data_IF_593888134848
#
_entry.id   IF_593888134848
#
_cell.length_a   1.000
_cell.length_b   1.000
_cell.length_c   1.000
_cell.angle_alpha   90.00
_cell.angle_beta   90.00
_cell.angle_gamma   90.00
#
_symmetry.space_group_name_H-M   'P 1'
#
loop_
_entity.id
_entity.type
_entity.pdbx_description
1 polymer ?
#
# COMPACT_ATOMS: atom_id res chain seq x y z
N UNK A 1 59.55 40.82 -98.18
CA UNK A 1 60.42 39.38 -97.42
C UNK A 1 61.51 39.68 -96.94
N UNK A 2 60.85 40.14 -95.00
CA UNK A 2 62.13 40.21 -94.24
C UNK A 2 61.10 40.39 -93.04
N UNK A 3 61.13 38.63 -92.51
CA UNK A 3 60.32 38.74 -91.14
C UNK A 3 61.49 39.13 -90.09
N UNK A 4 61.04 39.96 -89.25
CA UNK A 4 61.85 39.80 -87.61
C UNK A 4 60.92 39.01 -86.59
N UNK A 5 61.31 38.05 -86.55
CA UNK A 5 61.15 37.20 -85.12
C UNK A 5 61.91 38.02 -84.26
N UNK A 6 60.68 39.38 -83.67
CA UNK A 6 60.82 40.33 -82.10
C UNK A 6 61.65 38.60 -81.15
N UNK A 7 62.14 38.55 -81.04
CA UNK A 7 62.22 37.42 -79.73
C UNK A 7 61.32 37.29 -79.05
N UNK A 8 60.88 36.09 -78.66
CA UNK A 8 59.45 35.86 -77.78
C UNK A 8 60.19 36.42 -76.06
N UNK A 9 61.60 36.35 -75.89
CA UNK A 9 62.39 36.79 -74.94
C UNK A 9 62.27 38.58 -74.41
N UNK A 10 62.27 39.04 -75.36
CA UNK A 10 62.63 40.25 -75.32
C UNK A 10 61.33 41.07 -75.27
N UNK A 11 59.95 40.77 -75.24
CA UNK A 11 58.87 41.83 -74.42
C UNK A 11 58.94 41.35 -73.01
N UNK A 12 58.46 42.29 -72.28
CA UNK A 12 57.92 42.46 -70.66
C UNK A 12 56.75 41.62 -70.17
N UNK A 13 56.04 41.73 -71.72
CA UNK A 13 54.64 40.81 -71.37
C UNK A 13 54.53 39.39 -71.35
N UNK A 14 55.84 38.94 -71.69
CA UNK A 14 56.19 37.71 -72.04
C UNK A 14 56.38 36.83 -70.78
N UNK A 15 57.58 37.93 -70.37
CA UNK A 15 58.22 37.74 -68.86
C UNK A 15 56.97 37.49 -67.97
N UNK A 16 55.92 38.81 -67.84
CA UNK A 16 54.55 38.85 -67.21
C UNK A 16 53.77 37.31 -66.87
N UNK A 17 53.03 37.02 -68.36
CA UNK A 17 52.58 35.64 -68.54
C UNK A 17 53.32 34.79 -68.37
N UNK A 18 54.78 34.99 -68.31
CA UNK A 18 55.85 32.90 -67.49
C UNK A 18 55.46 33.35 -66.00
N UNK A 19 55.38 34.27 -65.60
CA UNK A 19 55.80 34.62 -63.84
C UNK A 19 54.18 34.40 -63.59
N UNK A 20 52.96 34.84 -64.44
CA UNK A 20 51.42 34.54 -64.02
C UNK A 20 51.45 32.75 -63.93
N UNK A 21 51.26 32.18 -65.23
CA UNK A 21 51.58 31.03 -64.99
C UNK A 21 52.41 29.53 -64.61
N UNK A 22 53.15 30.31 -64.04
CA UNK A 22 54.27 29.38 -62.89
C UNK A 22 53.63 29.71 -61.24
N UNK A 23 52.99 31.38 -61.31
CA UNK A 23 52.18 31.20 -60.28
C UNK A 23 51.17 30.32 -59.89
N UNK A 24 50.17 30.21 -60.79
CA UNK A 24 49.26 29.47 -60.91
C UNK A 24 49.33 27.83 -60.80
N UNK A 25 50.33 27.35 -61.57
CA UNK A 25 50.82 26.53 -61.59
C UNK A 25 51.62 26.23 -60.12
N UNK A 26 52.00 27.10 -59.17
CA UNK A 26 52.24 26.96 -58.00
C UNK A 26 51.34 26.63 -57.02
N UNK A 27 50.30 27.45 -57.51
CA UNK A 27 48.78 27.57 -56.38
C UNK A 27 47.84 26.04 -56.44
N UNK A 28 47.97 25.29 -57.83
CA UNK A 28 47.20 24.20 -58.27
C UNK A 28 48.35 23.21 -57.62
N UNK A 29 49.52 23.13 -57.84
CA UNK A 29 50.24 22.35 -57.13
C UNK A 29 50.28 22.48 -55.34
N UNK A 30 50.02 23.18 -54.79
CA UNK A 30 49.89 23.58 -53.71
C UNK A 30 48.70 23.10 -52.93
N UNK A 31 47.53 22.91 -53.81
CA UNK A 31 46.46 22.20 -53.94
C UNK A 31 45.89 23.36 -52.97
N UNK A 32 45.69 24.41 -52.89
CA UNK A 32 45.49 25.90 -52.39
C UNK A 32 43.51 25.88 -52.55
N UNK A 33 43.67 25.59 -53.54
CA UNK A 33 41.74 25.19 -53.56
C UNK A 33 41.18 24.37 -53.14
N UNK A 34 42.60 22.67 -53.18
CA UNK A 34 41.20 21.82 -52.95
C UNK A 34 41.09 22.16 -51.19
N UNK A 35 42.00 22.62 -50.29
CA UNK A 35 42.06 23.24 -48.93
C UNK A 35 40.67 23.77 -48.41
N UNK A 36 40.36 25.42 -49.49
CA UNK A 36 39.06 25.50 -49.08
C UNK A 36 38.22 25.01 -49.57
N UNK A 37 37.65 24.35 -50.57
CA UNK A 37 37.01 23.01 -50.65
C UNK A 37 36.32 22.37 -49.43
N UNK A 38 37.72 21.97 -48.87
CA UNK A 38 37.69 20.97 -47.76
C UNK A 38 36.89 21.92 -46.40
N UNK A 39 37.46 23.06 -46.25
CA UNK A 39 36.99 23.54 -45.29
C UNK A 39 35.34 24.01 -45.36
N UNK A 40 35.10 24.01 -46.52
CA UNK A 40 33.49 24.67 -46.58
C UNK A 40 32.59 22.81 -46.69
N UNK A 41 33.35 22.05 -47.00
CA UNK A 41 32.89 20.62 -47.04
C UNK A 41 32.59 20.38 -45.53
N UNK A 42 33.96 20.65 -44.90
CA UNK A 42 34.06 20.47 -43.13
C UNK A 42 32.52 20.87 -42.49
N UNK A 43 32.58 22.46 -42.83
CA UNK A 43 31.47 23.28 -42.23
C UNK A 43 30.28 22.97 -42.47
N UNK A 44 30.11 22.37 -44.08
CA UNK A 44 28.49 21.92 -44.62
C UNK A 44 28.27 20.66 -43.75
N UNK A 45 29.21 19.82 -43.40
CA UNK A 45 28.84 18.81 -42.35
C UNK A 45 29.01 18.76 -41.37
N UNK A 46 29.78 20.05 -40.48
CA UNK A 46 29.69 20.21 -38.98
C UNK A 46 27.98 20.96 -39.22
N UNK A 47 27.50 21.72 -39.91
CA UNK A 47 26.07 22.44 -39.66
C UNK A 47 24.81 21.13 -39.94
N UNK A 48 25.40 20.14 -40.60
CA UNK A 48 24.15 18.91 -41.08
C UNK A 48 24.14 18.33 -39.88
N UNK A 49 25.20 17.83 -39.09
CA UNK A 49 25.20 16.94 -38.08
C UNK A 49 24.72 17.52 -36.89
N UNK A 50 24.51 19.47 -36.45
CA UNK A 50 23.96 19.84 -35.89
C UNK A 50 22.58 20.67 -35.60
N UNK A 51 22.76 20.29 -37.19
CA UNK A 51 20.98 20.57 -37.22
C UNK A 51 20.13 18.70 -37.12
N UNK A 52 20.50 18.03 -37.61
CA UNK A 52 20.22 16.53 -37.42
C UNK A 52 20.12 16.23 -35.97
N UNK A 53 21.30 17.00 -35.07
CA UNK A 53 21.39 16.31 -33.56
C UNK A 53 19.82 17.18 -32.95
N UNK A 54 19.73 18.57 -33.41
CA UNK A 54 19.10 19.15 -32.78
C UNK A 54 17.34 18.64 -33.02
N UNK A 55 16.95 17.98 -34.39
CA UNK A 55 16.01 17.36 -34.86
C UNK A 55 15.39 16.10 -34.08
N UNK A 56 16.56 15.31 -33.30
CA UNK A 56 16.40 14.32 -32.83
C UNK A 56 16.58 14.53 -31.38
N UNK A 57 17.09 15.60 -30.59
CA UNK A 57 16.53 16.19 -29.61
C UNK A 57 15.35 16.78 -29.49
N UNK A 58 14.57 17.33 -30.69
CA UNK A 58 13.54 18.22 -30.64
C UNK A 58 12.51 16.55 -30.22
N UNK A 59 12.57 15.83 -31.38
CA UNK A 59 12.10 14.23 -31.35
C UNK A 59 11.79 13.83 -30.09
N UNK A 60 13.29 13.65 -29.43
CA UNK A 60 13.06 12.87 -27.98
C UNK A 60 12.30 13.96 -26.94
N UNK A 61 12.35 15.36 -26.83
CA UNK A 61 11.48 16.21 -26.07
C UNK A 61 10.22 15.77 -26.44
N UNK A 62 9.62 16.03 -27.75
CA UNK A 62 8.00 15.66 -28.24
C UNK A 62 7.45 14.72 -27.84
N UNK A 63 8.34 12.98 -27.99
CA UNK A 63 8.14 11.60 -27.49
C UNK A 63 8.32 11.71 -25.76
N UNK A 64 9.04 12.67 -25.31
CA UNK A 64 9.25 12.50 -23.46
C UNK A 64 7.82 13.10 -22.83
N UNK A 65 7.59 14.35 -23.70
CA UNK A 65 6.17 14.92 -23.51
C UNK A 65 5.06 14.15 -23.73
N UNK A 66 4.91 13.54 -24.93
CA UNK A 66 3.80 12.44 -25.14
C UNK A 66 3.36 11.44 -24.03
N UNK A 67 4.57 11.06 -23.66
CA UNK A 67 4.78 10.32 -22.58
C UNK A 67 4.58 10.60 -21.35
N UNK A 68 4.55 11.99 -20.80
CA UNK A 68 4.46 12.11 -19.50
C UNK A 68 2.83 12.59 -19.58
N UNK A 69 2.17 13.13 -20.61
CA UNK A 69 1.27 13.59 -21.01
C UNK A 69 0.43 12.02 -21.06
N UNK A 70 0.10 10.75 -20.95
CA UNK A 70 0.14 9.54 -20.87
C UNK A 70 0.00 9.45 -19.12
N UNK A 71 1.22 9.28 -18.93
CA UNK A 71 1.71 8.56 -17.70
C UNK A 71 1.11 9.62 -16.44
N UNK A 72 0.68 10.50 -16.72
CA UNK A 72 -0.51 11.36 -16.24
C UNK A 72 -1.92 10.89 -16.39
N UNK A 73 -2.26 11.05 -17.30
CA UNK A 73 -3.37 10.66 -17.52
C UNK A 73 -3.65 8.99 -17.02
N UNK A 74 -2.95 8.39 -17.36
CA UNK A 74 -2.92 6.79 -16.35
C UNK A 74 -3.26 7.04 -15.17
N UNK A 75 -1.96 7.82 -14.56
CA UNK A 75 -1.90 7.69 -12.97
C UNK A 75 -3.10 8.34 -12.39
N UNK A 76 -3.68 9.32 -13.40
CA UNK A 76 -5.37 10.31 -12.96
C UNK A 76 -6.14 9.62 -12.41
N UNK A 77 -6.10 8.50 -13.79
CA UNK A 77 -7.30 7.05 -13.79
C UNK A 77 -7.06 6.25 -13.04
N UNK A 78 -5.85 5.92 -12.58
CA UNK A 78 -5.65 4.62 -11.38
C UNK A 78 -6.18 5.30 -10.26
N UNK A 79 -5.66 6.76 -9.96
CA UNK A 79 -6.08 7.17 -8.63
C UNK A 79 -7.80 7.41 -8.27
N UNK A 80 -8.39 7.28 -9.23
CA UNK A 80 -9.48 8.03 -9.27
C UNK A 80 -10.02 6.06 -9.07
N UNK A 81 -10.15 5.37 -9.53
CA UNK A 81 -10.00 3.42 -9.69
C UNK A 81 -9.34 3.46 -8.28
N UNK A 82 -8.75 3.76 -7.61
CA UNK A 82 -8.06 3.39 -6.32
C UNK A 82 -9.30 4.09 -5.43
N UNK A 83 -9.60 4.80 -5.37
CA UNK A 83 -10.80 5.59 -4.61
C UNK A 83 -11.77 4.97 -4.59
N UNK A 84 -12.40 4.55 -5.73
CA UNK A 84 -13.58 4.17 -5.75
C UNK A 84 -13.54 2.87 -5.29
N UNK A 85 -12.50 1.72 -5.48
CA UNK A 85 -12.18 0.31 -4.81
C UNK A 85 -12.04 0.93 -3.71
N UNK A 86 -11.18 1.45 -2.69
CA UNK A 86 -11.25 1.89 -1.22
C UNK A 86 -12.26 2.40 -0.73
N UNK A 87 -13.57 3.67 -1.65
CA UNK A 87 -14.69 3.38 -1.00
C UNK A 87 -15.55 2.76 -0.92
N UNK A 88 -15.70 1.89 -2.07
CA UNK A 88 -16.56 0.30 -1.89
C UNK A 88 -15.95 -0.71 -0.76
N UNK A 89 -14.61 -0.65 -0.87
CA UNK A 89 -14.25 -1.86 0.30
C UNK A 89 -14.38 -0.90 1.54
N UNK A 90 -14.08 0.10 2.07
CA UNK A 90 -14.73 0.55 3.11
C UNK A 90 -15.79 0.60 3.66
N UNK A 91 -16.84 0.51 2.91
CA UNK A 91 -18.57 0.59 2.27
C UNK A 91 -18.83 -0.94 3.48
N UNK A 92 -18.15 -2.17 2.74
CA UNK A 92 -18.04 -3.67 3.03
C UNK A 92 -17.72 -3.60 4.19
N UNK A 93 -16.39 -3.21 4.29
CA UNK A 93 -15.51 -3.63 6.03
C UNK A 93 -16.59 -2.75 7.01
N UNK A 94 -17.29 -1.94 7.06
CA UNK A 94 -18.22 -1.28 7.89
C UNK A 94 -19.18 -1.97 7.81
N UNK A 95 -19.80 -2.63 6.94
CA UNK A 95 -21.09 -3.78 6.82
C UNK A 95 -20.87 -4.51 7.80
N UNK A 96 -19.66 -5.47 7.61
CA UNK A 96 -19.28 -6.42 8.39
C UNK A 96 -19.05 -6.07 9.29
N UNK A 97 -18.32 -5.23 9.52
CA UNK A 97 -17.91 -4.92 11.35
C UNK A 97 -18.79 -4.66 12.28
N UNK A 98 -20.06 -3.91 11.36
CA UNK A 98 -21.48 -3.88 12.09
C UNK A 98 -22.12 -5.02 12.31
N UNK A 99 -22.62 -5.84 11.35
CA UNK A 99 -22.78 -7.09 11.43
C UNK A 99 -22.46 -7.88 12.63
N UNK A 100 -20.75 -7.97 12.54
CA UNK A 100 -19.96 -8.50 13.77
C UNK A 100 -20.52 -8.00 15.14
N UNK A 101 -20.87 -6.70 15.26
CA UNK A 101 -20.67 -6.38 16.48
C UNK A 101 -22.19 -6.33 16.98
N UNK A 102 -22.80 -6.44 16.04
CA UNK A 102 -24.42 -7.14 16.73
C UNK A 102 -24.71 -8.44 16.88
N UNK A 103 -24.00 -9.22 16.43
CA UNK A 103 -23.61 -10.56 16.70
C UNK A 103 -23.34 -10.50 18.46
N UNK A 104 -22.11 -10.27 18.31
CA UNK A 104 -21.02 -9.87 19.44
C UNK A 104 -22.08 -9.05 20.48
N UNK A 105 -22.46 -8.82 20.52
CA UNK A 105 -23.52 -7.68 21.67
C UNK A 105 -24.33 -8.62 22.22
N UNK A 106 -25.04 -9.50 21.18
CA UNK A 106 -26.29 -10.67 21.08
C UNK A 106 -25.70 -11.22 21.94
N UNK A 107 -24.47 -12.10 21.59
CA UNK A 107 -23.92 -12.99 22.45
C UNK A 107 -23.37 -12.37 24.06
N UNK A 108 -23.37 -11.84 23.83
CA UNK A 108 -22.39 -10.85 25.15
C UNK A 108 -24.17 -10.78 26.45
N UNK A 109 -25.10 -10.46 25.71
CA UNK A 109 -26.50 -10.18 26.56
C UNK A 109 -26.80 -11.52 26.94
N UNK A 110 -27.07 -12.74 26.05
CA UNK A 110 -27.24 -14.20 26.03
C UNK A 110 -26.13 -14.62 27.40
N UNK A 111 -25.00 -14.32 27.16
CA UNK A 111 -23.95 -14.70 28.59
C UNK A 111 -24.52 -14.09 29.62
N UNK A 112 -24.92 -12.84 29.74
CA UNK A 112 -25.21 -12.34 31.01
C UNK A 112 -26.74 -12.67 31.49
N UNK A 113 -27.59 -12.71 30.31
CA UNK A 113 -28.84 -13.40 31.50
C UNK A 113 -28.33 -14.61 31.93
N UNK A 114 -27.77 -15.27 31.10
CA UNK A 114 -27.48 -16.52 31.53
C UNK A 114 -26.70 -16.79 33.18
N UNK A 115 -25.87 -15.72 33.35
CA UNK A 115 -24.79 -15.82 34.60
C UNK A 115 -26.02 -15.43 35.71
N UNK A 116 -27.01 -14.24 35.45
CA UNK A 116 -28.02 -13.80 36.15
C UNK A 116 -29.25 -14.89 36.44
N UNK A 117 -29.53 -15.50 35.74
CA UNK A 117 -30.14 -16.84 35.84
C UNK A 117 -29.33 -18.10 37.07
N UNK A 118 -28.10 -17.80 36.63
CA UNK A 118 -27.41 -18.56 37.80
C UNK A 118 -27.09 -18.24 39.24
N UNK A 119 -27.44 -17.40 39.09
CA UNK A 119 -27.11 -16.81 40.30
C UNK A 119 -28.10 -16.46 41.25
N UNK A 120 -29.56 -15.98 40.23
CA UNK A 120 -30.40 -15.97 41.15
C UNK A 120 -30.90 -17.65 41.52
N UNK A 121 -30.93 -18.80 40.98
CA UNK A 121 -30.84 -19.92 41.38
C UNK A 121 -30.13 -20.68 42.33
N UNK A 122 -29.01 -19.84 42.13
CA UNK A 122 -28.06 -20.19 43.74
C UNK A 122 -28.61 -19.11 44.45
N UNK A 123 -28.59 -18.09 44.72
CA UNK A 123 -29.17 -16.97 46.07
C UNK A 123 -30.75 -17.80 46.47
N UNK A 124 -31.30 -18.44 45.49
CA UNK A 124 -33.01 -18.61 46.02
C UNK A 124 -32.60 -20.03 46.91
N UNK A 125 -31.70 -20.75 46.25
CA UNK A 125 -30.96 -22.21 46.99
C UNK A 125 -30.31 -21.89 48.27
N UNK A 126 -29.59 -20.86 48.62
CA UNK A 126 -28.65 -20.61 49.40
C UNK A 126 -29.78 -19.61 50.47
N UNK A 127 -31.05 -19.15 49.98
CA UNK A 127 -32.06 -18.61 51.03
C UNK A 127 -32.85 -19.60 51.48
N UNK A 128 -33.04 -20.81 50.56
CA UNK A 128 -33.80 -22.04 51.23
C UNK A 128 -33.05 -22.89 52.49
N UNK A 129 -31.72 -22.96 52.16
CA UNK A 129 -30.95 -23.65 52.70
C UNK A 129 -30.80 -22.54 54.08
N UNK A 130 -31.26 -21.04 54.35
CA UNK A 130 -30.86 -20.55 55.60
C UNK A 130 -32.52 -20.69 56.23
N UNK A 131 -32.97 -20.84 55.57
CA UNK A 131 -34.48 -21.21 56.04
C UNK A 131 -34.74 -22.28 56.64
N UNK A 132 -34.56 -23.34 55.79
CA UNK A 132 -34.26 -24.42 56.49
C UNK A 132 -33.41 -24.54 57.97
N UNK A 133 -32.40 -24.13 57.70
CA UNK A 133 -31.43 -24.58 59.30
C UNK A 133 -32.52 -23.27 60.20
N UNK A 134 -32.51 -22.46 60.01
CA UNK A 134 -33.39 -21.32 61.31
C UNK A 134 -34.74 -21.99 61.01
N UNK A 135 -35.55 -22.49 60.50
CA UNK A 135 -36.67 -23.57 60.69
C UNK A 135 -36.16 -24.77 61.82
N UNK A 136 -35.37 -25.67 61.67
CA UNK A 136 -34.73 -26.45 62.40
C UNK A 136 -34.39 -25.97 63.77
N UNK A 137 -33.57 -24.61 64.07
CA UNK A 137 -32.82 -24.05 65.24
C UNK A 137 -34.12 -23.90 66.14
N UNK A 138 -35.36 -22.82 65.80
CA UNK A 138 -36.16 -22.83 66.14
C UNK A 138 -37.36 -24.05 66.90
N UNK A 139 -37.25 -24.77 65.88
CA UNK A 139 -37.49 -26.52 66.45
C UNK A 139 -37.05 -26.85 67.56
N UNK A 140 -35.60 -26.62 67.35
CA UNK A 140 -35.22 -27.21 68.55
C UNK A 140 -35.53 -26.38 70.03
N UNK A 141 -35.29 -25.03 69.76
CA UNK A 141 -35.53 -24.11 70.91
C UNK A 141 -36.86 -24.63 71.23
N UNK A 142 -37.55 -24.50 70.49
CA UNK A 142 -39.08 -24.49 70.97
C UNK A 142 -39.55 -25.95 71.52
N UNK A 143 -38.49 -27.29 71.54
CA UNK A 143 -38.66 -28.27 71.95
C UNK A 143 -37.64 -28.06 72.89
N UNK A 144 -37.11 -27.62 73.20
CA UNK A 144 -35.88 -27.51 74.43
C UNK A 144 -36.79 -26.83 75.74
N UNK A 145 -36.81 -26.15 75.24
CA UNK A 145 -38.13 -25.13 76.49
C UNK A 145 -39.54 -26.00 76.91
N UNK A 146 -40.28 -26.36 75.89
CA UNK A 146 -41.63 -27.35 75.73
C UNK A 146 -41.33 -29.01 76.98
N UNK A 147 -40.18 -29.38 76.67
CA UNK A 147 -39.59 -30.68 77.22
C UNK A 147 -40.01 -30.96 78.28
N UNK A 148 -40.74 -31.63 78.33
CA UNK A 148 -41.20 -31.97 80.28
C UNK A 148 -40.72 -33.72 80.58
N UNK A 149 -39.92 -34.46 81.41
CA UNK A 149 -38.90 -35.36 81.83
C UNK A 149 -40.12 -36.33 81.38
N UNK A 150 -41.18 -36.58 81.19
CA UNK A 150 -42.26 -37.79 80.96
C UNK A 150 -41.86 -38.23 79.06
N UNK A 151 -41.81 -36.58 78.80
CA UNK A 151 -41.46 -36.67 77.38
C UNK A 151 -40.30 -37.28 76.80
N UNK A 152 -39.22 -37.43 77.60
CA UNK A 152 -37.80 -37.55 77.43
C UNK A 152 -37.93 -38.87 77.61
N UNK A 153 -38.25 -39.46 78.74
CA UNK A 153 -38.57 -41.09 78.86
C UNK A 153 -38.90 -41.62 77.44
N UNK A 154 -40.24 -41.06 77.14
CA UNK A 154 -40.92 -41.25 76.14
C UNK A 154 -40.34 -41.60 74.81
N UNK A 155 -39.39 -40.25 74.34
CA UNK A 155 -38.46 -40.51 73.20
C UNK A 155 -37.53 -41.64 73.32
N UNK A 156 -36.61 -41.49 74.56
CA UNK A 156 -35.92 -43.36 74.93
C UNK A 156 -36.18 -44.19 74.20
N UNK A 157 -37.91 -44.54 75.09
CA UNK A 157 -38.46 -45.92 74.84
C UNK A 157 -38.98 -45.81 73.32
N UNK A 158 -39.37 -44.93 72.93
CA UNK A 158 -39.43 -45.04 71.22
C UNK A 158 -38.37 -44.92 70.62
N UNK A 159 -37.09 -44.35 70.69
CA UNK A 159 -36.16 -44.48 69.97
C UNK A 159 -35.25 -46.47 70.36
N UNK A 160 -35.95 -46.46 71.08
CA UNK A 160 -35.22 -48.12 71.64
C UNK A 160 -36.22 -49.37 70.73
N UNK A 161 -37.26 -48.71 70.68
CA UNK A 161 -38.24 -49.65 69.96
C UNK A 161 -37.83 -49.52 68.39
N UNK A 162 -37.64 -48.23 68.01
CA UNK A 162 -37.22 -48.34 66.61
C UNK A 162 -36.16 -49.07 65.81
N UNK A 163 -35.16 -48.83 67.12
CA UNK A 163 -33.93 -49.26 66.92
C UNK A 163 -34.16 -51.22 66.76
N UNK A 164 -34.50 -51.83 67.73
CA UNK A 164 -34.79 -53.16 67.78
C UNK A 164 -35.78 -53.49 66.59
N UNK A 165 -37.17 -52.43 65.85
CA UNK A 165 -37.63 -52.84 64.90
C UNK A 165 -36.56 -53.18 63.67
N UNK A 166 -35.79 -52.32 63.17
CA UNK A 166 -34.79 -52.43 62.43
C UNK A 166 -33.50 -53.48 61.91
N UNK A 167 -33.22 -53.86 63.40
CA UNK A 167 -32.05 -55.12 63.79
C UNK A 167 -33.02 -56.31 63.91
N UNK A 168 -34.31 -55.92 64.02
CA UNK A 168 -35.09 -57.39 63.83
C UNK A 168 -35.66 -57.76 62.19
#
# INVERSE_FOLDING_TARGET
>A
MMEEHVSFFANPESWVSIAITTFFILIIWKKIPAVFAKMLDDRSREIENQLENARKLQADAEALLSKYERDLHDAEKQAVELMENAEAEVKLMVSESKAQMVELTKRRSELAEQKIALAEAAALKEIRSLTVNIATEAARDLIGENMKKADHDNLIKSGTDKLDAKFH
#
